data_IF_544519801378
#
_entry.id   IF_544519801378
#
_cell.length_a   1.000
_cell.length_b   1.000
_cell.length_c   1.000
_cell.angle_alpha   90.00
_cell.angle_beta   90.00
_cell.angle_gamma   90.00
#
_symmetry.space_group_name_H-M   'P 1'
#
loop_
_entity.id
_entity.type
_entity.pdbx_description
1 polymer ?
2 polymer ?
3 non-polymer ?
4 water ?
#
# COMPACT_ATOMS: atom_id res chain seq x y z
N UNK A 4 17.84 -5.18 -7.86
CA UNK A 4 16.79 -5.44 -6.80
C UNK A 4 17.48 -5.90 -5.53
N UNK A 5 17.35 -5.13 -4.46
CA UNK A 5 17.91 -5.48 -3.17
C UNK A 5 17.05 -6.33 -2.31
N UNK A 6 17.71 -6.88 -1.30
CA UNK A 6 17.05 -7.70 -0.35
C UNK A 6 15.96 -6.97 0.42
N UNK A 7 16.14 -5.70 0.76
CA UNK A 7 15.12 -4.97 1.52
C UNK A 7 13.94 -4.66 0.64
N UNK A 8 14.18 -4.37 -0.62
CA UNK A 8 13.08 -4.10 -1.52
C UNK A 8 12.12 -5.32 -1.65
N UNK A 9 12.69 -6.53 -1.70
CA UNK A 9 11.92 -7.78 -1.80
C UNK A 9 11.09 -7.95 -0.55
N UNK A 10 11.69 -7.67 0.63
CA UNK A 10 10.94 -7.84 1.86
C UNK A 10 9.75 -6.85 1.90
N UNK A 11 9.94 -5.68 1.29
CA UNK A 11 8.82 -4.73 1.22
C UNK A 11 7.72 -5.25 0.31
N UNK A 12 8.12 -5.79 -0.83
CA UNK A 12 7.09 -6.31 -1.75
C UNK A 12 6.36 -7.43 -1.09
N UNK A 13 7.10 -8.23 -0.32
CA UNK A 13 6.56 -9.42 0.34
C UNK A 13 5.50 -9.02 1.38
N UNK A 14 5.79 -7.97 2.11
CA UNK A 14 4.83 -7.43 3.07
C UNK A 14 3.65 -6.78 2.29
N UNK A 15 3.92 -6.05 1.23
CA UNK A 15 2.83 -5.44 0.46
C UNK A 15 1.89 -6.53 -0.03
N UNK A 16 2.45 -7.69 -0.42
CA UNK A 16 1.67 -8.83 -0.90
C UNK A 16 0.84 -9.43 0.18
N UNK A 17 1.48 -9.63 1.33
CA UNK A 17 0.79 -10.15 2.51
C UNK A 17 -0.41 -9.29 2.98
N UNK A 18 -0.34 -7.98 2.81
CA UNK A 18 -1.44 -7.10 3.19
C UNK A 18 -2.69 -7.44 2.38
N UNK A 19 -2.53 -7.74 1.10
CA UNK A 19 -3.65 -8.16 0.25
C UNK A 19 -4.05 -9.59 0.48
N UNK A 20 -3.08 -10.47 0.63
CA UNK A 20 -3.38 -11.87 0.73
C UNK A 20 -3.81 -12.22 2.14
N UNK A 21 -5.03 -11.79 2.51
CA UNK A 21 -5.59 -11.99 3.87
C UNK A 21 -5.53 -13.43 4.38
N UNK A 22 -5.88 -14.40 3.56
CA UNK A 22 -5.89 -15.79 4.03
C UNK A 22 -4.56 -16.46 3.87
N UNK A 23 -3.58 -15.71 3.36
CA UNK A 23 -2.21 -16.18 3.16
C UNK A 23 -2.09 -17.45 2.34
N UNK A 24 -2.88 -17.58 1.28
CA UNK A 24 -2.86 -18.80 0.47
C UNK A 24 -1.90 -18.65 -0.73
N UNK A 25 -1.16 -17.56 -0.77
CA UNK A 25 -0.24 -17.34 -1.84
C UNK A 25 -0.82 -16.67 -3.05
N UNK A 26 -2.12 -16.35 -3.05
CA UNK A 26 -2.65 -15.63 -4.20
C UNK A 26 -3.59 -14.49 -3.71
N UNK A 27 -3.77 -13.49 -4.54
CA UNK A 27 -4.65 -12.38 -4.26
C UNK A 27 -5.86 -12.48 -5.17
N UNK A 28 -7.04 -12.62 -4.58
CA UNK A 28 -8.26 -12.69 -5.36
C UNK A 28 -8.97 -11.37 -5.49
N UNK A 29 -9.93 -11.32 -6.38
CA UNK A 29 -10.71 -10.10 -6.52
C UNK A 29 -11.36 -9.73 -5.19
N UNK A 30 -11.72 -10.72 -4.40
CA UNK A 30 -12.28 -10.48 -3.10
C UNK A 30 -11.31 -9.78 -2.15
N UNK A 31 -10.06 -10.26 -2.10
CA UNK A 31 -9.05 -9.70 -1.25
C UNK A 31 -8.71 -8.25 -1.70
N UNK A 32 -8.66 -8.03 -3.00
CA UNK A 32 -8.44 -6.74 -3.57
C UNK A 32 -9.58 -5.81 -3.13
N UNK A 33 -10.82 -6.25 -3.28
CA UNK A 33 -11.94 -5.39 -2.84
C UNK A 33 -11.95 -5.01 -1.36
N UNK A 34 -11.66 -5.97 -0.49
CA UNK A 34 -11.58 -5.76 0.92
C UNK A 34 -10.52 -4.68 1.22
N UNK A 35 -9.34 -4.81 0.59
CA UNK A 35 -8.30 -3.78 0.83
C UNK A 35 -8.77 -2.46 0.36
N UNK A 36 -9.29 -2.39 -0.85
CA UNK A 36 -9.67 -1.08 -1.38
C UNK A 36 -10.79 -0.41 -0.58
N UNK A 37 -11.72 -1.23 -0.10
CA UNK A 37 -12.78 -0.67 0.71
C UNK A 37 -12.19 -0.20 2.06
N UNK A 38 -11.21 -0.91 2.60
CA UNK A 38 -10.63 -0.55 3.86
C UNK A 38 -9.88 0.82 3.75
N UNK A 39 -9.54 1.22 2.50
CA UNK A 39 -8.88 2.48 2.19
C UNK A 39 -9.90 3.46 1.64
N UNK A 40 -11.19 3.20 1.92
CA UNK A 40 -12.24 4.11 1.54
C UNK A 40 -12.71 4.16 0.10
N UNK A 41 -12.27 3.22 -0.72
CA UNK A 41 -12.62 3.15 -2.11
C UNK A 41 -13.76 2.17 -2.31
N UNK A 42 -14.40 2.18 -3.48
CA UNK A 42 -15.44 1.21 -3.73
C UNK A 42 -15.47 0.68 -5.16
N UNK A 43 -14.50 -0.15 -5.51
CA UNK A 43 -14.46 -0.71 -6.86
C UNK A 43 -15.62 -1.70 -7.12
N UNK A 44 -16.11 -1.75 -8.33
CA UNK A 44 -17.18 -2.68 -8.69
C UNK A 44 -16.55 -4.00 -9.04
N UNK A 45 -17.36 -5.01 -9.20
CA UNK A 45 -16.86 -6.32 -9.47
C UNK A 45 -16.09 -6.35 -10.81
N UNK A 46 -16.62 -5.59 -11.75
CA UNK A 46 -15.99 -5.53 -13.04
C UNK A 46 -14.60 -4.90 -12.88
N UNK A 47 -14.49 -3.82 -12.11
CA UNK A 47 -13.23 -3.15 -11.99
C UNK A 47 -12.20 -4.12 -11.36
N UNK A 48 -12.62 -4.87 -10.37
CA UNK A 48 -11.71 -5.80 -9.71
C UNK A 48 -11.28 -6.85 -10.71
N UNK A 49 -12.22 -7.38 -11.46
CA UNK A 49 -11.85 -8.41 -12.45
C UNK A 49 -10.85 -7.82 -13.47
N UNK A 50 -11.10 -6.60 -13.90
CA UNK A 50 -10.23 -5.93 -14.85
C UNK A 50 -8.81 -5.80 -14.26
N UNK A 51 -8.74 -5.51 -12.97
CA UNK A 51 -7.43 -5.34 -12.36
C UNK A 51 -6.68 -6.64 -12.45
N UNK A 52 -7.29 -7.73 -12.05
CA UNK A 52 -6.58 -8.97 -12.15
C UNK A 52 -6.23 -9.30 -13.62
N UNK A 53 -7.22 -9.18 -14.51
CA UNK A 53 -7.02 -9.63 -15.88
C UNK A 53 -5.80 -8.95 -16.51
N UNK A 54 -5.57 -7.70 -16.18
CA UNK A 54 -4.48 -6.97 -16.76
C UNK A 54 -3.12 -7.62 -16.53
N UNK A 55 -2.98 -8.37 -15.44
CA UNK A 55 -1.69 -8.94 -15.09
C UNK A 55 -1.73 -10.44 -14.94
N UNK A 56 -2.88 -11.03 -15.23
CA UNK A 56 -3.04 -12.46 -15.02
C UNK A 56 -2.51 -13.30 -16.18
N UNK A 57 -1.18 -13.35 -16.24
CA UNK A 57 -0.42 -14.04 -17.27
C UNK A 57 -0.87 -15.48 -17.53
N UNK A 58 -1.14 -16.26 -16.49
CA UNK A 58 -1.58 -17.68 -16.62
C UNK A 58 -3.10 -17.90 -16.69
N UNK A 59 -3.85 -16.80 -16.62
CA UNK A 59 -5.30 -16.84 -16.75
C UNK A 59 -6.03 -17.66 -15.72
N UNK A 60 -5.45 -17.85 -14.53
CA UNK A 60 -6.11 -18.66 -13.50
C UNK A 60 -7.06 -17.84 -12.62
N UNK A 61 -7.26 -16.59 -12.98
CA UNK A 61 -8.17 -15.74 -12.26
C UNK A 61 -7.69 -15.01 -11.01
N UNK A 62 -6.52 -15.36 -10.47
CA UNK A 62 -6.01 -14.72 -9.24
C UNK A 62 -4.57 -14.24 -9.50
N UNK A 63 -4.05 -13.41 -8.59
CA UNK A 63 -2.71 -12.85 -8.73
C UNK A 63 -1.70 -13.64 -7.86
N UNK A 64 -0.63 -14.12 -8.47
CA UNK A 64 0.44 -14.78 -7.72
C UNK A 64 1.53 -13.72 -7.45
N UNK A 65 2.66 -14.13 -6.85
CA UNK A 65 3.67 -13.14 -6.49
C UNK A 65 4.20 -12.34 -7.65
N UNK A 66 4.68 -12.98 -8.72
CA UNK A 66 5.17 -12.23 -9.87
C UNK A 66 4.13 -11.31 -10.56
N UNK A 67 2.92 -11.78 -10.62
CA UNK A 67 1.88 -10.99 -11.24
C UNK A 67 1.65 -9.75 -10.38
N UNK A 68 1.75 -9.94 -9.07
CA UNK A 68 1.59 -8.81 -8.12
C UNK A 68 2.68 -7.81 -8.39
N UNK A 69 3.89 -8.32 -8.57
CA UNK A 69 5.02 -7.42 -8.77
C UNK A 69 4.81 -6.60 -10.03
N UNK A 70 4.26 -7.25 -11.05
CA UNK A 70 4.00 -6.59 -12.30
C UNK A 70 2.93 -5.48 -12.08
N UNK A 71 1.87 -5.85 -11.41
CA UNK A 71 0.84 -4.86 -11.05
C UNK A 71 1.51 -3.62 -10.41
N UNK A 72 2.31 -3.82 -9.36
CA UNK A 72 2.94 -2.70 -8.71
C UNK A 72 3.89 -1.96 -9.62
N UNK A 73 4.64 -2.65 -10.46
CA UNK A 73 5.56 -1.96 -11.36
C UNK A 73 4.80 -1.08 -12.39
N UNK A 74 3.63 -1.53 -12.82
CA UNK A 74 2.86 -0.70 -13.77
C UNK A 74 2.33 0.53 -13.02
N UNK A 75 1.96 0.37 -11.75
CA UNK A 75 1.50 1.51 -10.95
C UNK A 75 2.62 2.54 -10.78
N UNK A 76 3.86 2.08 -10.65
CA UNK A 76 5.03 2.96 -10.43
C UNK A 76 5.59 3.68 -11.67
N UNK A 81 -0.91 11.22 -12.46
CA UNK A 81 -1.27 12.67 -12.34
C UNK A 81 -1.56 13.16 -10.90
N UNK A 82 -1.40 14.46 -10.71
CA UNK A 82 -1.80 15.16 -9.49
C UNK A 82 -3.02 14.56 -8.78
N UNK A 83 -4.11 14.29 -9.51
CA UNK A 83 -5.34 13.76 -8.90
C UNK A 83 -5.20 12.39 -8.25
N UNK A 84 -4.48 11.48 -8.90
CA UNK A 84 -4.35 10.15 -8.31
C UNK A 84 -3.50 10.25 -7.01
N UNK A 85 -2.49 11.09 -7.04
CA UNK A 85 -1.60 11.23 -5.89
C UNK A 85 -2.35 11.94 -4.76
N UNK A 86 -3.12 12.97 -5.11
CA UNK A 86 -3.90 13.71 -4.12
C UNK A 86 -4.86 12.79 -3.44
N UNK A 87 -5.49 11.92 -4.22
CA UNK A 87 -6.43 11.01 -3.66
C UNK A 87 -5.71 10.07 -2.70
N UNK A 88 -4.59 9.51 -3.11
CA UNK A 88 -3.86 8.58 -2.20
C UNK A 88 -3.40 9.34 -0.93
N UNK A 89 -3.04 10.61 -1.08
CA UNK A 89 -2.65 11.42 0.10
C UNK A 89 -3.83 11.50 1.05
N UNK A 90 -5.02 11.69 0.50
CA UNK A 90 -6.15 11.85 1.38
C UNK A 90 -6.55 10.58 2.01
N UNK A 91 -6.11 9.44 1.56
CA UNK A 91 -6.41 8.21 2.30
C UNK A 91 -5.72 8.33 3.66
N UNK A 92 -4.53 8.91 3.70
CA UNK A 92 -3.77 8.98 4.98
C UNK A 92 -4.04 10.24 5.78
N UNK A 93 -4.23 11.35 5.11
CA UNK A 93 -4.41 12.62 5.80
C UNK A 93 -5.85 12.84 6.18
N UNK A 94 -6.24 12.08 7.17
CA UNK A 94 -7.62 12.00 7.65
C UNK A 94 -8.26 13.27 8.16
N UNK A 95 -7.53 14.07 8.93
CA UNK A 95 -8.07 15.34 9.37
C UNK A 95 -7.99 16.44 8.36
N UNK A 96 -7.45 16.12 7.20
CA UNK A 96 -7.23 17.08 6.14
C UNK A 96 -6.30 18.29 6.42
N UNK A 97 -5.42 18.23 7.43
CA UNK A 97 -4.62 19.41 7.67
C UNK A 97 -3.39 19.59 6.75
N UNK A 98 -3.15 18.66 5.86
CA UNK A 98 -2.05 18.77 4.91
C UNK A 98 -0.80 18.04 5.36
N UNK A 99 -0.90 17.27 6.47
CA UNK A 99 0.24 16.56 7.01
C UNK A 99 -0.20 15.20 7.43
N UNK A 100 0.51 14.15 7.04
CA UNK A 100 0.23 12.83 7.55
C UNK A 100 1.04 12.65 8.80
N UNK A 101 0.36 12.45 9.90
CA UNK A 101 1.06 12.14 11.14
C UNK A 101 1.25 10.68 11.34
N UNK A 102 2.10 10.31 12.31
CA UNK A 102 2.23 8.94 12.72
C UNK A 102 0.92 8.31 13.14
N UNK A 103 0.13 9.00 13.95
CA UNK A 103 -1.16 8.47 14.39
C UNK A 103 -2.05 8.20 13.14
N UNK A 104 -2.06 9.11 12.17
CA UNK A 104 -2.84 8.86 10.93
C UNK A 104 -2.33 7.65 10.19
N UNK A 105 -1.02 7.52 10.03
CA UNK A 105 -0.51 6.36 9.33
C UNK A 105 -0.89 5.06 10.07
N UNK A 106 -0.78 5.08 11.38
CA UNK A 106 -1.08 3.90 12.18
C UNK A 106 -2.57 3.52 12.04
N UNK A 107 -3.42 4.54 12.02
CA UNK A 107 -4.85 4.36 11.81
C UNK A 107 -5.13 3.65 10.47
N UNK A 108 -4.50 4.10 9.38
CA UNK A 108 -4.67 3.41 8.09
C UNK A 108 -4.18 1.97 8.14
N UNK A 109 -3.00 1.75 8.71
CA UNK A 109 -2.47 0.39 8.75
C UNK A 109 -3.37 -0.55 9.59
N UNK A 110 -3.93 -0.03 10.66
CA UNK A 110 -4.82 -0.79 11.52
C UNK A 110 -6.13 -1.14 10.82
N UNK A 111 -6.62 -0.24 9.99
CA UNK A 111 -7.84 -0.56 9.23
C UNK A 111 -7.53 -1.61 8.17
N UNK A 112 -6.25 -1.72 7.81
CA UNK A 112 -5.79 -2.70 6.84
C UNK A 112 -5.51 -4.04 7.52
N UNK A 113 -5.80 -4.13 8.82
CA UNK A 113 -5.56 -5.35 9.59
C UNK A 113 -4.11 -5.58 9.98
N UNK A 114 -3.28 -4.55 9.84
CA UNK A 114 -1.87 -4.67 10.20
C UNK A 114 -1.56 -3.90 11.47
N UNK A 115 -1.22 -4.61 12.53
CA UNK A 115 -0.84 -3.98 13.80
C UNK A 115 0.61 -3.48 13.76
N UNK A 116 0.85 -2.26 14.20
CA UNK A 116 2.21 -1.74 14.14
C UNK A 116 2.73 -1.29 15.47
N UNK A 117 4.03 -1.50 15.67
CA UNK A 117 4.70 -0.99 16.87
C UNK A 117 4.99 0.45 16.61
N UNK A 118 5.04 1.25 17.66
CA UNK A 118 5.37 2.67 17.49
C UNK A 118 6.62 2.84 16.64
N UNK A 119 7.55 1.90 16.76
CA UNK A 119 8.81 1.99 16.01
C UNK A 119 8.65 1.72 14.51
N UNK A 120 7.79 0.77 14.20
CA UNK A 120 7.52 0.44 12.81
C UNK A 120 6.89 1.68 12.14
N UNK A 121 5.99 2.33 12.85
CA UNK A 121 5.27 3.48 12.30
C UNK A 121 6.20 4.68 12.13
N UNK A 122 7.00 4.94 13.16
CA UNK A 122 7.97 6.01 13.13
C UNK A 122 8.94 5.77 12.01
N UNK A 123 9.35 4.52 11.81
CA UNK A 123 10.27 4.19 10.73
C UNK A 123 9.62 4.48 9.41
N UNK A 124 8.33 4.23 9.29
CA UNK A 124 7.68 4.50 8.01
C UNK A 124 7.64 6.01 7.74
N UNK A 125 7.32 6.81 8.75
CA UNK A 125 7.26 8.28 8.55
C UNK A 125 8.66 8.78 8.12
N UNK A 126 9.66 8.23 8.81
CA UNK A 126 11.06 8.60 8.60
C UNK A 126 11.48 8.44 7.16
N UNK A 127 11.00 7.36 6.52
CA UNK A 127 11.25 7.09 5.12
C UNK A 127 10.78 8.21 4.23
N UNK A 128 9.60 8.76 4.44
CA UNK A 128 9.14 9.77 3.51
C UNK A 128 9.38 11.17 4.01
N UNK A 129 9.65 11.32 5.29
CA UNK A 129 9.80 12.70 5.82
C UNK A 129 11.12 13.24 5.32
N UNK A 130 11.10 14.23 4.48
CA UNK A 130 12.32 14.84 4.00
C UNK A 130 12.79 15.98 4.90
N UNK A 131 11.87 16.89 5.27
CA UNK A 131 12.32 18.06 6.04
C UNK A 131 12.62 17.79 7.53
N UNK A 132 12.24 16.62 8.02
CA UNK A 132 12.47 16.20 9.38
C UNK A 132 11.53 16.80 10.43
N UNK A 133 10.38 17.32 10.02
CA UNK A 133 9.37 17.75 10.99
C UNK A 133 8.61 16.63 11.64
N UNK A 134 8.85 15.37 11.22
CA UNK A 134 8.17 14.22 11.80
C UNK A 134 6.80 13.94 11.17
N UNK A 135 6.42 14.67 10.13
CA UNK A 135 5.20 14.43 9.43
C UNK A 135 5.52 14.38 7.96
N UNK A 136 4.53 13.94 7.18
CA UNK A 136 4.66 13.84 5.73
C UNK A 136 3.66 14.77 5.09
N UNK A 137 4.18 15.80 4.43
CA UNK A 137 3.38 16.82 3.76
C UNK A 137 3.13 16.30 2.32
N UNK A 138 2.35 17.04 1.54
CA UNK A 138 1.96 16.57 0.19
C UNK A 138 3.19 16.41 -0.72
N UNK A 139 4.04 17.40 -0.76
CA UNK A 139 5.26 17.40 -1.56
C UNK A 139 6.13 16.20 -1.23
N UNK A 140 6.26 15.88 0.06
CA UNK A 140 7.00 14.71 0.45
C UNK A 140 6.34 13.46 -0.05
N UNK A 141 5.03 13.45 0.07
CA UNK A 141 4.26 12.29 -0.33
C UNK A 141 4.45 12.16 -1.86
N UNK A 142 4.49 13.27 -2.59
CA UNK A 142 4.70 13.23 -4.06
C UNK A 142 6.10 12.72 -4.38
N UNK A 143 7.14 13.26 -3.74
CA UNK A 143 8.49 12.73 -3.96
C UNK A 143 8.54 11.23 -3.67
N UNK A 144 7.84 10.78 -2.65
CA UNK A 144 7.80 9.35 -2.37
C UNK A 144 7.12 8.52 -3.49
N UNK A 145 5.95 8.94 -3.90
CA UNK A 145 5.21 8.17 -4.88
C UNK A 145 5.81 8.26 -6.27
N UNK A 146 6.36 9.40 -6.62
CA UNK A 146 6.91 9.63 -7.95
C UNK A 146 8.27 8.95 -8.09
N UNK B 1 3.97 -5.38 13.90
CA UNK B 1 4.67 -6.58 14.43
C UNK B 1 5.74 -6.95 13.43
N UNK B 2 6.99 -6.92 13.88
CA UNK B 2 8.12 -7.39 13.11
C UNK B 2 8.04 -8.85 12.62
N UNK B 3 8.22 -9.03 11.31
CA UNK B 3 8.26 -10.35 10.68
C UNK B 3 9.56 -10.46 9.85
N UNK B 4 10.36 -11.49 10.14
CA UNK B 4 11.60 -11.70 9.41
C UNK B 4 11.35 -11.93 7.91
N UNK B 5 12.09 -11.22 7.05
CA UNK B 5 11.96 -11.31 5.58
C UNK B 5 10.84 -10.37 5.07
N UNK B 6 10.16 -9.69 6.00
CA UNK B 6 9.08 -8.74 5.70
C UNK B 6 9.44 -7.34 6.18
N UNK B 7 8.98 -6.34 5.45
CA UNK B 7 9.26 -4.96 5.79
C UNK B 7 8.15 -4.03 5.29
N UNK B 8 7.58 -3.24 6.19
CA UNK B 8 6.52 -2.33 5.79
C UNK B 8 7.03 -1.05 5.14
N UNK B 9 6.69 -0.86 3.88
CA UNK B 9 7.12 0.33 3.16
C UNK B 9 5.95 1.27 2.96
N UNK B 10 6.20 2.55 3.20
CA UNK B 10 5.20 3.58 2.98
C UNK B 10 4.95 3.68 1.47
N UNK B 11 6.04 3.72 0.70
CA UNK B 11 6.01 3.85 -0.75
C UNK B 11 5.14 2.84 -1.41
N UNK B 12 5.50 1.57 -1.25
CA UNK B 12 4.72 0.48 -1.81
C UNK B 12 3.29 0.51 -1.27
N UNK B 13 3.12 0.92 -0.02
CA UNK B 13 1.77 1.01 0.54
C UNK B 13 0.98 2.15 -0.16
N UNK B 14 1.69 3.20 -0.55
CA UNK B 14 1.05 4.31 -1.22
C UNK B 14 0.48 3.80 -2.54
N UNK B 15 1.36 3.23 -3.37
CA UNK B 15 0.93 2.71 -4.67
C UNK B 15 -0.20 1.70 -4.50
N UNK B 16 -0.16 0.94 -3.40
CA UNK B 16 -1.18 -0.07 -3.14
C UNK B 16 -2.50 0.59 -2.88
N UNK B 17 -2.46 1.89 -2.59
CA UNK B 17 -3.66 2.65 -2.29
C UNK B 17 -3.95 3.75 -3.31
N UNK B 18 -5.22 4.11 -3.44
CA UNK B 18 -5.62 5.14 -4.38
C UNK B 18 -6.36 6.24 -3.67
X LIG C 1 -5.42 -15.12 -0.75
X LIG D 1 -2.69 -15.56 -12.25
X LIG E 1 -3.25 15.08 9.00
X LIG F 1 7.97 16.38 6.75
#
# INVERSE_FOLDING_TARGET
ADQLTEEQIAEFKEAFSLFDKDGDGTITTKELGTVMRSLGQNPTEAELQDMINEVDADGNGTIDFPEFLTMMARKMKDTDSEEEIREAFRVFDKDGNGYISAAELRHVMTNLGEKLTDEEVDEMIREADIDGDGQVNYEEFVQMMTAK
KKRFSFKKSFKLSGFSFKK
CA CA
CA CA
CA CA
CA CA
#
